data_IF_534088038306
#
_entry.id   IF_534088038306
#
_cell.length_a   1.000
_cell.length_b   1.000
_cell.length_c   1.000
_cell.angle_alpha   90.00
_cell.angle_beta   90.00
_cell.angle_gamma   90.00
#
_symmetry.space_group_name_H-M   'P 1'
#
loop_
_entity.id
_entity.type
_entity.pdbx_description
1 polymer ?
#
# COMPACT_ATOMS: atom_id res chain seq x y z
N UNK A 1 -65.40 -32.05 17.36
CA UNK A 1 -63.87 -32.12 17.13
C UNK A 1 -63.50 -31.19 16.36
N UNK A 2 -63.06 -30.11 16.37
CA UNK A 2 -62.78 -29.06 15.23
C UNK A 2 -61.57 -28.03 15.54
N UNK A 3 -61.61 -27.72 16.32
CA UNK A 3 -60.72 -26.36 17.14
C UNK A 3 -59.30 -27.02 17.37
N UNK A 4 -58.80 -27.89 16.83
CA UNK A 4 -57.38 -28.31 17.21
C UNK A 4 -56.43 -27.94 16.30
N UNK A 5 -57.07 -27.58 14.96
CA UNK A 5 -56.60 -27.75 13.47
C UNK A 5 -55.51 -25.93 13.17
N UNK A 6 -56.60 -24.80 14.22
CA UNK A 6 -56.06 -23.47 14.05
C UNK A 6 -54.77 -23.24 14.67
N UNK A 7 -54.00 -23.95 15.75
CA UNK A 7 -53.32 -23.45 16.78
C UNK A 7 -51.97 -23.18 15.85
N UNK A 8 -51.88 -24.25 15.41
CA UNK A 8 -50.74 -24.74 14.47
C UNK A 8 -50.19 -24.10 13.35
N UNK A 9 -50.94 -23.90 12.35
CA UNK A 9 -50.46 -23.03 11.37
C UNK A 9 -50.47 -21.54 11.63
N UNK A 10 -51.00 -20.99 12.32
CA UNK A 10 -50.35 -19.86 13.66
C UNK A 10 -49.10 -19.79 13.54
N UNK A 11 -49.10 -20.68 14.68
CA UNK A 11 -47.54 -20.72 15.46
C UNK A 11 -46.66 -21.19 13.96
N UNK A 12 -46.75 -21.86 12.92
CA UNK A 12 -45.59 -22.43 12.05
C UNK A 12 -45.68 -20.80 11.01
N UNK A 13 -46.58 -20.26 10.48
CA UNK A 13 -46.43 -18.65 10.09
C UNK A 13 -45.51 -18.00 11.02
N UNK A 14 -46.14 -17.51 12.27
CA UNK A 14 -44.55 -16.56 12.93
C UNK A 14 -43.25 -17.24 12.90
N UNK A 15 -43.32 -18.62 12.73
CA UNK A 15 -41.76 -19.16 12.80
C UNK A 15 -40.92 -18.88 11.55
N UNK A 16 -41.76 -19.51 10.07
CA UNK A 16 -41.36 -18.53 9.06
C UNK A 16 -41.42 -17.19 8.81
N UNK A 17 -41.92 -16.58 9.58
CA UNK A 17 -42.00 -15.09 8.95
C UNK A 17 -40.66 -14.67 9.85
N UNK A 18 -40.30 -15.25 11.32
CA UNK A 18 -39.34 -14.76 11.65
C UNK A 18 -37.80 -15.43 11.32
N UNK A 19 -38.17 -16.64 10.25
CA UNK A 19 -37.12 -16.81 9.70
C UNK A 19 -37.03 -16.04 8.57
N UNK A 20 -37.74 -15.62 8.12
CA UNK A 20 -37.63 -14.82 6.90
C UNK A 20 -37.33 -13.50 7.10
N UNK A 21 -37.25 -13.21 8.01
CA UNK A 21 -36.80 -11.63 9.02
C UNK A 21 -35.43 -11.79 9.37
N UNK A 22 -34.57 -12.99 9.79
CA UNK A 22 -33.49 -13.51 10.04
C UNK A 22 -32.81 -13.51 9.25
N UNK A 23 -32.86 -14.31 7.74
CA UNK A 23 -32.70 -14.62 6.98
C UNK A 23 -32.26 -13.24 5.48
N UNK A 24 -33.41 -12.22 5.76
CA UNK A 24 -33.00 -10.87 5.56
C UNK A 24 -31.80 -10.21 6.46
N UNK A 25 -32.02 -10.59 6.95
CA UNK A 25 -31.10 -9.62 8.30
C UNK A 25 -29.98 -10.14 7.99
N UNK A 26 -29.59 -11.23 7.91
CA UNK A 26 -28.25 -11.97 7.05
C UNK A 26 -27.65 -11.50 5.45
N UNK A 27 -29.06 -11.54 5.50
CA UNK A 27 -28.59 -10.99 3.73
C UNK A 27 -27.89 -9.43 3.85
N UNK A 28 -28.61 -8.57 4.79
CA UNK A 28 -28.46 -7.38 4.82
C UNK A 28 -26.69 -7.02 5.55
N UNK A 29 -26.54 -7.62 6.23
CA UNK A 29 -25.20 -8.10 7.15
C UNK A 29 -24.48 -8.31 6.05
N UNK A 30 -24.37 -9.17 5.09
CA UNK A 30 -23.58 -10.04 4.45
C UNK A 30 -23.39 -8.68 3.15
N UNK A 31 -24.43 -8.34 2.52
CA UNK A 31 -24.30 -7.06 1.64
C UNK A 31 -23.38 -5.63 2.18
N UNK A 32 -24.00 -5.47 3.72
CA UNK A 32 -23.03 -4.53 4.13
C UNK A 32 -21.63 -4.31 4.57
N UNK A 33 -21.37 -6.18 4.97
CA UNK A 33 -19.34 -6.07 5.03
C UNK A 33 -18.72 -6.09 3.11
N UNK A 34 -19.58 -7.03 2.61
CA UNK A 34 -19.32 -7.21 1.42
C UNK A 34 -19.34 -6.21 0.14
N UNK A 35 -20.14 -5.38 0.42
CA UNK A 35 -20.68 -4.58 -0.75
C UNK A 35 -19.79 -3.27 -0.71
N UNK A 36 -19.58 -2.60 -2.16
CA UNK A 36 -18.76 -1.63 -2.93
C UNK A 36 -17.79 -0.70 -1.82
N UNK A 37 -18.69 -0.23 -0.52
CA UNK A 37 -18.45 0.32 0.48
C UNK A 37 -17.89 -0.01 1.66
N UNK A 38 -17.70 -1.32 2.07
CA UNK A 38 -17.94 -2.31 2.85
C UNK A 38 -16.67 -1.83 3.84
N UNK A 39 -16.57 -1.93 4.92
CA UNK A 39 -15.29 -1.87 6.22
C UNK A 39 -14.30 -1.94 5.09
N UNK A 40 -13.91 -3.29 5.24
CA UNK A 40 -12.68 -3.75 4.76
C UNK A 40 -12.07 -2.62 3.57
N UNK A 41 -13.25 -2.17 2.30
CA UNK A 41 -12.61 -1.64 1.45
C UNK A 41 -11.85 -0.22 1.66
N UNK A 42 -12.79 0.56 3.02
CA UNK A 42 -12.34 2.11 3.57
C UNK A 42 -10.73 1.50 4.04
N UNK A 43 -10.89 0.34 4.99
CA UNK A 43 -8.79 -0.08 5.35
C UNK A 43 -8.16 -0.34 4.41
N UNK A 44 -8.55 -0.94 3.12
CA UNK A 44 -7.22 -1.61 2.50
C UNK A 44 -7.10 0.18 1.94
N UNK A 45 -7.88 1.31 1.48
CA UNK A 45 -7.85 2.43 1.12
C UNK A 45 -6.77 3.11 1.82
N UNK A 46 -7.25 3.38 2.68
CA UNK A 46 -6.65 4.16 3.81
C UNK A 46 -5.09 3.40 4.30
N UNK A 47 -4.86 2.08 4.23
CA UNK A 47 -3.69 1.81 3.99
C UNK A 47 -2.48 2.00 2.82
N UNK A 48 -3.63 1.69 1.57
CA UNK A 48 -2.96 2.29 0.49
C UNK A 48 -2.79 3.63 0.33
N UNK A 49 -3.41 4.35 0.65
CA UNK A 49 -3.09 6.09 0.97
C UNK A 49 -1.59 6.55 1.71
N UNK A 50 -1.61 5.67 2.82
CA UNK A 50 -0.69 6.14 3.84
C UNK A 50 0.74 5.31 3.14
N UNK A 51 0.67 4.38 2.28
CA UNK A 51 1.87 3.71 1.79
C UNK A 51 2.29 4.95 0.41
N UNK A 52 1.47 5.28 -0.10
CA UNK A 52 1.68 6.01 -1.03
C UNK A 52 2.50 7.48 -0.64
N UNK A 53 1.85 7.97 0.20
CA UNK A 53 2.29 9.12 1.30
C UNK A 53 3.61 8.63 2.28
N UNK A 54 3.74 7.68 2.20
CA UNK A 54 5.77 7.08 2.54
C UNK A 54 6.35 6.86 1.39
N UNK A 55 5.78 6.69 0.14
CA UNK A 55 6.36 6.48 -1.50
C UNK A 55 6.81 8.24 -1.80
N UNK A 56 5.77 8.96 -1.66
CA UNK A 56 5.98 10.29 -1.98
C UNK A 56 7.21 10.85 -0.85
N UNK A 57 7.66 10.73 0.23
CA UNK A 57 8.44 11.35 1.09
C UNK A 57 9.09 11.05 0.80
N UNK A 58 9.64 9.15 0.55
CA UNK A 58 11.07 8.74 0.31
C UNK A 58 11.05 9.00 -1.04
N UNK A 59 10.37 9.34 -2.09
CA UNK A 59 11.26 10.05 -3.71
C UNK A 59 11.54 11.83 -3.61
N UNK A 60 10.62 12.29 -2.50
CA UNK A 60 10.96 13.67 -2.61
C UNK A 60 11.88 13.80 -1.97
N UNK A 61 12.68 12.79 -0.74
CA UNK A 61 13.93 12.87 -0.47
C UNK A 61 15.19 12.28 -0.85
N UNK A 62 15.01 11.68 -1.66
CA UNK A 62 15.97 11.16 -2.84
C UNK A 62 16.02 11.87 -4.28
N UNK A 63 15.35 12.73 -4.37
CA UNK A 63 15.37 13.56 -5.31
C UNK A 63 15.91 14.66 -5.21
N UNK A 64 15.81 15.55 -3.77
CA UNK A 64 16.48 16.61 -2.79
C UNK A 64 18.36 15.62 -2.54
N UNK A 65 18.30 14.94 -2.54
CA UNK A 65 19.88 14.18 -2.64
C UNK A 65 20.20 14.33 -3.17
N UNK A 66 20.27 13.51 -4.81
CA UNK A 66 20.15 14.01 -6.20
C UNK A 66 20.58 15.06 -6.87
N UNK A 67 19.05 16.38 -6.57
CA UNK A 67 19.42 17.30 -7.01
C UNK A 67 21.08 18.07 -6.04
N UNK A 68 21.07 17.75 -5.26
CA UNK A 68 22.51 18.12 -4.12
C UNK A 68 23.89 17.85 -4.78
N UNK A 69 23.40 16.24 -5.37
CA UNK A 69 24.67 15.79 -5.95
C UNK A 69 25.20 16.61 -7.39
N UNK A 70 24.01 16.46 -7.93
CA UNK A 70 23.97 17.70 -9.18
C UNK A 70 24.76 18.66 -9.14
N UNK A 71 24.53 19.97 -8.15
CA UNK A 71 24.42 21.14 -7.89
C UNK A 71 25.80 20.53 -7.70
N UNK A 72 26.49 19.57 -6.93
CA UNK A 72 27.95 19.51 -6.51
C UNK A 72 28.68 19.19 -7.60
N UNK A 73 28.45 18.12 -8.59
CA UNK A 73 28.87 18.01 -9.76
C UNK A 73 29.03 19.16 -10.72
N UNK A 74 27.84 19.88 -10.84
CA UNK A 74 27.82 21.39 -11.81
C UNK A 74 29.24 22.39 -11.89
N UNK A 75 28.78 22.49 -10.40
CA UNK A 75 29.57 23.48 -9.65
C UNK A 75 31.50 23.54 -8.92
N UNK A 76 31.32 22.01 -8.93
CA UNK A 76 32.61 21.78 -8.28
C UNK A 76 33.73 20.86 -9.26
N UNK A 77 34.44 21.48 -10.01
CA UNK A 77 35.40 20.53 -10.67
C UNK A 77 35.89 19.34 -10.17
N UNK A 78 36.37 19.67 -8.89
CA UNK A 78 37.26 18.16 -8.21
C UNK A 78 36.11 17.34 -7.72
N UNK A 79 34.53 17.57 -7.69
CA UNK A 79 33.92 16.21 -7.28
C UNK A 79 33.25 15.62 -9.04
N UNK A 80 33.72 16.38 -10.12
CA UNK A 80 33.32 15.58 -11.10
C UNK A 80 34.81 14.97 -11.48
N UNK A 81 36.22 15.64 -11.10
CA UNK A 81 37.30 14.73 -10.68
C UNK A 81 37.45 13.79 -10.23
N UNK A 82 36.63 13.55 -8.93
CA UNK A 82 36.70 12.27 -8.03
C UNK A 82 35.76 11.55 -8.60
N UNK A 83 34.63 12.02 -9.29
CA UNK A 83 33.43 10.52 -9.79
C UNK A 83 34.46 10.05 -11.10
N UNK A 84 34.81 10.75 -12.02
CA UNK A 84 35.47 9.91 -13.25
C UNK A 84 36.72 9.16 -12.76
N UNK A 85 37.48 9.91 -11.65
CA UNK A 85 38.83 8.58 -11.16
C UNK A 85 37.86 7.42 -10.55
N UNK A 86 36.74 7.21 -9.68
CA UNK A 86 36.16 6.57 -9.09
C UNK A 86 35.29 5.31 -10.26
N UNK A 87 34.71 6.20 -10.88
CA UNK A 87 33.82 5.50 -11.84
C UNK A 87 34.44 4.84 -13.22
N UNK A 88 35.18 5.92 -13.49
CA UNK A 88 35.74 5.50 -15.04
C UNK A 88 37.36 5.95 -15.23
N UNK A 89 37.77 5.50 -13.67
CA UNK A 89 39.40 5.27 -13.72
C UNK A 89 39.85 6.24 -14.84
N UNK A 90 39.80 7.43 -14.89
CA UNK A 90 40.28 8.35 -15.78
C UNK A 90 41.05 8.87 -14.72
N UNK A 91 42.83 9.05 -15.42
CA UNK A 91 43.83 9.69 -14.99
C UNK A 91 44.72 10.29 -15.65
N UNK A 92 45.15 11.66 -15.35
CA UNK A 92 46.12 12.22 -15.80
C UNK A 92 47.47 11.12 -16.47
N UNK A 93 47.89 11.94 -17.61
CA UNK A 93 49.36 10.85 -18.43
C UNK A 93 50.32 10.72 -17.48
N UNK A 94 50.34 11.25 -16.24
CA UNK A 94 51.47 11.64 -15.11
C UNK A 94 51.11 10.98 -13.92
N UNK A 95 50.23 10.08 -14.25
CA UNK A 95 49.39 9.21 -12.84
C UNK A 95 49.63 8.23 -12.96
N UNK A 96 49.97 7.85 -11.44
CA UNK A 96 50.03 6.01 -11.72
C UNK A 96 48.85 5.34 -10.38
N UNK A 97 48.14 4.49 -10.90
CA UNK A 97 46.84 3.83 -9.89
C UNK A 97 47.45 3.01 -9.05
N UNK A 98 47.45 2.73 -7.82
CA UNK A 98 47.64 2.40 -6.59
C UNK A 98 46.49 1.13 -6.22
N UNK A 99 46.37 0.16 -6.91
CA UNK A 99 45.43 -0.88 -6.14
C UNK A 99 45.57 -1.75 -5.30
N UNK A 100 45.57 -1.86 -3.86
CA UNK A 100 45.54 -2.43 -3.13
C UNK A 100 44.50 -4.01 -2.86
N UNK A 101 45.30 -5.18 -3.03
CA UNK A 101 44.45 -6.02 -2.56
C UNK A 101 44.21 -6.90 -1.70
N UNK A 102 42.90 -6.68 -1.27
CA UNK A 102 42.79 -7.24 0.01
C UNK A 102 42.72 -8.88 -0.08
N UNK A 103 43.46 -9.51 1.29
CA UNK A 103 43.75 -11.03 1.18
C UNK A 103 42.54 -11.81 1.47
#
# INVERSE_FOLDING_TARGET
MRGKKEKSTLSFRKKLIIAAISFFFVVLLLASFFGKKGLIEIYRVQREHKILLQEIACLEKEKKKLEREIEELKNNPKAVEKKAREKLWLMKPDEVVIIKKEK
#
